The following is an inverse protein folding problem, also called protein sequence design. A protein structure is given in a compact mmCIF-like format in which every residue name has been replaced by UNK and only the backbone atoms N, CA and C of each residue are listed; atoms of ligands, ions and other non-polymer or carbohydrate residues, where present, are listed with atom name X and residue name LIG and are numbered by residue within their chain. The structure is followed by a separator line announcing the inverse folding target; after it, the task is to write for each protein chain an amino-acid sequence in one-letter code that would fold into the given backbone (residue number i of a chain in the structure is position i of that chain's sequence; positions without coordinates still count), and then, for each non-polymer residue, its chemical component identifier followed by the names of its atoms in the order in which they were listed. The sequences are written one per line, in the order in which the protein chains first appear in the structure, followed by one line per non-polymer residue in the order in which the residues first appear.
data_IF_846049853928
#
_entry.id   IF_846049853928
#
_cell.length_a   1.000
_cell.length_b   1.000
_cell.length_c   1.000
_cell.angle_alpha   90.00
_cell.angle_beta   90.00
_cell.angle_gamma   90.00
#
_symmetry.space_group_name_H-M   'P 1'
#
loop_
_entity.id
_entity.type
_entity.pdbx_description
1 polymer ?
#
# COMPACT_ATOMS: atom_id res chain seq x y z
N UNK A 1 11.75 5.73 12.96
CA UNK A 1 11.33 6.37 13.92
C UNK A 1 10.02 5.89 13.67
N UNK A 2 9.29 5.29 14.26
CA UNK A 2 7.29 4.68 13.88
C UNK A 2 6.64 6.38 13.93
N UNK A 3 6.14 6.02 12.85
CA UNK A 3 4.73 7.44 12.67
C UNK A 3 4.06 7.40 13.92
N UNK A 4 3.89 8.36 14.52
CA UNK A 4 2.59 8.61 15.83
C UNK A 4 1.16 8.09 14.86
N UNK A 5 0.78 7.35 15.65
CA UNK A 5 -0.80 6.78 14.94
C UNK A 5 -2.08 8.81 14.98
N UNK A 6 -1.34 9.38 15.69
CA UNK A 6 -2.33 10.52 15.51
C UNK A 6 -1.43 11.63 14.50
N UNK A 7 -1.63 11.86 13.39
CA UNK A 7 -1.17 13.21 12.54
C UNK A 7 -0.91 14.62 13.29
N UNK A 8 -0.18 15.07 12.99
CA UNK A 8 0.58 15.82 13.01
C UNK A 8 0.06 17.59 12.00
N UNK A 9 -0.25 16.84 10.87
CA UNK A 9 -0.54 17.81 9.96
C UNK A 9 -1.74 18.32 9.97
N UNK A 10 -2.12 19.73 9.56
CA UNK A 10 -2.74 20.63 9.78
C UNK A 10 -3.57 20.55 8.49
N UNK A 11 -3.59 19.95 7.36
CA UNK A 11 -4.10 19.96 6.21
C UNK A 11 -5.28 18.36 6.43
N UNK A 12 -6.24 18.44 6.23
CA UNK A 12 -6.99 17.44 6.32
C UNK A 12 -6.64 16.28 5.32
N UNK A 13 -6.33 16.47 4.53
CA UNK A 13 -6.34 15.43 3.67
C UNK A 13 -5.50 14.56 4.08
N UNK A 14 -4.01 15.49 3.99
CA UNK A 14 -2.79 14.65 4.68
C UNK A 14 -2.46 14.12 5.86
N UNK A 15 -3.64 14.65 7.00
CA UNK A 15 -4.01 14.31 8.12
C UNK A 15 -4.58 12.41 8.24
N UNK A 16 -5.36 12.19 7.30
CA UNK A 16 -6.50 11.11 6.97
C UNK A 16 -5.04 10.03 6.19
N UNK A 17 -4.68 10.71 5.12
CA UNK A 17 -3.86 9.80 4.64
C UNK A 17 -2.79 9.09 5.65
N UNK A 18 -2.22 10.28 6.56
CA UNK A 18 -0.95 10.40 7.11
C UNK A 18 -1.49 9.03 8.88
N UNK A 19 -2.86 9.25 9.20
CA UNK A 19 -3.22 8.15 9.83
C UNK A 19 -3.36 6.94 9.63
N UNK A 20 -3.93 7.05 8.20
CA UNK A 20 -4.38 5.57 7.86
C UNK A 20 -2.89 4.39 7.59
N UNK A 21 -2.00 5.49 7.15
CA UNK A 21 -0.64 4.52 7.16
C UNK A 21 -0.08 4.11 8.78
N UNK A 22 0.09 5.48 9.35
CA UNK A 22 0.30 4.56 10.64
C UNK A 22 -0.26 3.72 11.52
N UNK A 23 -1.47 3.81 10.94
CA UNK A 23 -2.59 2.53 11.85
C UNK A 23 -1.88 1.04 10.95
N UNK A 24 -1.70 1.21 9.69
CA UNK A 24 -1.11 0.23 9.07
C UNK A 24 0.84 -0.35 9.18
N UNK A 25 1.04 0.94 9.52
CA UNK A 25 2.62 0.22 10.24
C UNK A 25 2.83 -0.01 11.92
N UNK A 26 1.08 0.03 12.48
CA UNK A 26 1.21 -0.30 13.83
C UNK A 26 0.81 -1.28 14.11
N UNK A 27 -0.63 -2.17 13.52
CA UNK A 27 -0.61 -2.39 13.43
C UNK A 27 0.02 -4.10 12.65
N UNK A 28 -0.25 -5.32 13.56
CA UNK A 28 0.30 -6.33 13.26
C UNK A 28 0.05 -7.10 12.15
N UNK A 29 1.00 -7.64 11.35
CA UNK A 29 0.81 -7.75 9.23
C UNK A 29 -0.08 -8.80 9.28
N UNK A 30 -0.93 -9.35 10.13
CA UNK A 30 -2.44 -10.05 9.74
C UNK A 30 -3.66 -9.33 9.30
N UNK A 31 -3.39 -8.45 10.27
CA UNK A 31 -4.59 -7.58 10.80
C UNK A 31 -4.36 -6.29 9.76
N UNK A 32 -3.05 -5.79 9.28
CA UNK A 32 -2.88 -4.87 7.94
C UNK A 32 -3.19 -5.54 7.07
N UNK A 33 -3.07 -6.96 6.70
CA UNK A 33 -3.36 -7.98 5.44
C UNK A 33 -4.68 -7.63 5.49
N UNK A 34 -5.06 -7.81 6.07
CA UNK A 34 -6.95 -7.94 6.36
C UNK A 34 -7.25 -6.88 6.23
N UNK A 35 -6.84 -5.62 6.55
CA UNK A 35 -7.46 -4.23 6.36
C UNK A 35 -7.59 -3.93 4.39
N UNK A 36 -6.23 -4.54 4.22
CA UNK A 36 -5.45 -4.03 2.83
C UNK A 36 -6.74 -4.90 1.92
N UNK A 37 -6.89 -6.05 2.02
CA UNK A 37 -7.56 -7.42 1.57
C UNK A 37 -9.10 -7.03 1.09
N UNK A 38 -9.55 -6.13 2.12
CA UNK A 38 -10.82 -5.91 2.13
C UNK A 38 -11.34 -4.27 1.77
N UNK A 39 -10.32 -3.39 1.38
CA UNK A 39 -9.92 -2.31 0.69
C UNK A 39 -9.27 -2.44 -0.92
N UNK A 40 -8.89 -3.88 -1.62
CA UNK A 40 -8.67 -3.84 -2.49
C UNK A 40 -9.71 -4.53 -2.99
N UNK A 41 -10.45 -5.50 -2.38
CA UNK A 41 -11.86 -6.66 -2.87
C UNK A 41 -10.69 -7.68 -3.05
N UNK A 42 -9.67 -8.20 -2.77
CA UNK A 42 -8.59 -9.11 -2.59
C UNK A 42 -8.81 -10.34 -1.48
N UNK A 43 -8.96 -11.55 -1.51
CA UNK A 43 -8.82 -12.24 -0.45
C UNK A 43 -7.49 -13.04 0.09
N UNK A 44 -6.42 -12.80 -0.96
CA UNK A 44 -5.12 -13.59 -1.17
C UNK A 44 -3.91 -12.63 -1.00
N UNK A 45 -3.95 -11.44 -0.86
CA UNK A 45 -2.85 -10.49 -1.12
C UNK A 45 -2.15 -10.51 0.20
N UNK A 46 -0.64 -10.74 -0.51
CA UNK A 46 0.45 -11.18 0.11
C UNK A 46 1.59 -10.45 0.21
N UNK A 47 1.25 -9.38 1.12
CA UNK A 47 2.22 -8.08 0.89
C UNK A 47 3.80 -8.17 0.98
N UNK A 48 4.24 -9.34 1.89
CA UNK A 48 6.06 -9.83 2.22
C UNK A 48 5.73 -11.23 1.80
N UNK A 49 6.07 -11.80 0.82
CA UNK A 49 5.99 -13.22 1.00
C UNK A 49 7.37 -13.92 1.33
N UNK A 50 7.47 -14.74 2.11
CA UNK A 50 8.51 -15.33 3.08
C UNK A 50 8.85 -16.54 2.49
N UNK A 51 10.10 -16.67 1.34
CA UNK A 51 9.91 -18.21 1.04
C UNK A 51 11.47 -18.84 1.54
N UNK A 52 11.62 -20.11 2.41
CA UNK A 52 12.30 -20.36 2.65
C UNK A 52 12.99 -21.55 1.38
N UNK A 53 14.11 -21.57 2.19
CA UNK A 53 14.82 -22.35 0.60
C UNK A 53 14.68 -21.93 -0.75
N UNK A 54 15.14 -20.82 -1.78
CA UNK A 54 14.30 -20.76 -2.65
C UNK A 54 15.37 -21.62 -3.72
N UNK A 55 14.69 -22.26 -4.27
CA UNK A 55 14.45 -23.56 -5.01
C UNK A 55 14.99 -23.05 -6.93
N UNK A 56 15.71 -23.28 -8.21
CA UNK A 56 16.17 -22.52 -9.00
C UNK A 56 16.62 -21.70 -9.73
N UNK A 57 17.82 -21.51 -8.22
CA UNK A 57 18.71 -20.65 -8.65
C UNK A 57 20.09 -20.67 -8.72
N UNK A 58 21.33 -20.56 -9.54
CA UNK A 58 22.54 -20.99 -9.17
C UNK A 58 23.24 -21.48 -8.13
N UNK A 59 22.85 -20.53 -6.88
CA UNK A 59 23.03 -20.49 -5.56
C UNK A 59 21.52 -20.79 -4.47
N UNK A 60 21.18 -21.11 -3.89
CA UNK A 60 19.84 -21.40 -2.96
C UNK A 60 20.51 -20.65 -1.79
N UNK A 61 20.02 -19.11 -1.39
CA UNK A 61 19.60 -18.50 -0.59
C UNK A 61 18.75 -19.29 0.59
N UNK A 62 18.78 -19.12 1.75
CA UNK A 62 18.60 -19.58 2.71
C UNK A 62 17.13 -19.16 3.23
N UNK A 63 16.65 -17.68 3.01
CA UNK A 63 15.42 -17.45 2.75
C UNK A 63 15.16 -15.87 1.53
N UNK A 64 13.97 -15.92 1.22
CA UNK A 64 14.26 -14.49 0.51
C UNK A 64 12.68 -13.76 0.62
N UNK A 65 12.44 -12.44 1.01
CA UNK A 65 11.62 -11.52 1.41
C UNK A 65 11.61 -11.04 0.09
N UNK A 66 9.76 -11.26 -0.47
CA UNK A 66 9.51 -10.56 -1.67
C UNK A 66 8.63 -9.69 -1.64
N UNK A 67 7.89 -8.86 -1.92
CA UNK A 67 6.41 -7.98 -2.18
C UNK A 67 6.05 -7.53 -3.10
N UNK A 68 5.13 -7.63 -4.14
CA UNK A 68 4.48 -7.96 -4.50
C UNK A 68 3.30 -6.55 -5.10
N UNK A 69 3.23 -5.91 -4.43
CA UNK A 69 2.47 -4.76 -4.54
C UNK A 69 2.76 -3.21 -4.32
N UNK A 70 2.34 -2.12 -4.73
CA UNK A 70 1.74 -0.98 -5.24
C UNK A 70 0.09 -0.67 -5.02
N UNK A 71 0.49 -0.04 -3.50
CA UNK A 71 -0.69 0.61 -3.14
C UNK A 71 -0.79 2.01 -2.70
N UNK A 72 -1.23 2.90 -4.06
CA UNK A 72 -1.21 4.30 -4.25
C UNK A 72 -2.54 4.72 -3.44
N UNK A 73 -2.50 6.16 -2.42
CA UNK A 73 -4.14 6.55 -1.80
C UNK A 73 -3.95 8.23 -2.12
N UNK A 74 -5.32 8.16 -3.23
CA UNK A 74 -5.97 9.39 -3.53
C UNK A 74 -6.93 9.68 -2.36
N UNK A 75 -6.62 10.74 -1.45
CA UNK A 75 -7.51 11.25 -0.36
C UNK A 75 -7.88 13.01 -0.31
N UNK A 76 -9.72 12.76 -0.34
CA UNK A 76 -10.53 13.82 -0.54
C UNK A 76 -11.13 13.70 0.55
N UNK A 77 -10.81 15.46 1.12
CA UNK A 77 -11.92 15.33 2.32
C UNK A 77 -13.03 16.31 1.79
N UNK A 78 -13.37 16.40 0.66
CA UNK A 78 -14.60 17.06 0.31
C UNK A 78 -15.32 16.53 -0.98
N UNK A 79 -16.37 16.55 -1.04
CA UNK A 79 -17.57 15.62 -2.28
C UNK A 79 -16.98 16.69 -3.67
N UNK A 80 -16.68 15.49 -4.42
CA UNK A 80 -16.66 15.93 -5.89
C UNK A 80 -15.20 16.68 -6.28
N UNK A 81 -13.83 16.45 -4.96
CA UNK A 81 -12.60 17.10 -4.94
C UNK A 81 -12.33 16.13 -5.97
N UNK A 82 -12.35 15.15 -6.20
CA UNK A 82 -11.53 13.99 -7.30
C UNK A 82 -11.57 14.63 -8.31
N UNK A 83 -9.89 15.01 -9.19
CA UNK A 83 -9.76 15.48 -10.61
C UNK A 83 -9.43 14.56 -11.58
N UNK A 84 -10.41 14.48 -12.48
CA UNK A 84 -9.56 13.12 -13.53
C UNK A 84 -8.38 13.02 -14.05
N UNK A 85 -7.85 14.30 -14.63
CA UNK A 85 -6.02 14.46 -14.78
C UNK A 85 -5.34 14.17 -13.66
N UNK A 86 -5.74 14.46 -12.55
CA UNK A 86 -4.98 14.25 -11.38
C UNK A 86 -4.69 12.42 -11.32
N UNK A 87 -6.16 11.86 -11.46
CA UNK A 87 -6.30 10.67 -11.26
C UNK A 87 -4.88 9.30 -12.83
N UNK A 88 -5.53 10.44 -13.93
CA UNK A 88 -4.57 9.95 -15.15
C UNK A 88 -2.93 10.04 -14.94
N UNK A 89 -2.72 11.06 -14.53
CA UNK A 89 -1.50 11.42 -14.20
C UNK A 89 -1.17 10.26 -12.98
N UNK A 90 -1.62 10.07 -11.78
CA UNK A 90 -1.24 8.90 -10.90
C UNK A 90 -1.36 8.05 -11.67
N UNK A 91 -2.14 7.00 -12.34
CA UNK A 91 -2.24 6.19 -13.43
C UNK A 91 -0.67 5.91 -14.12
N UNK A 92 -0.48 6.93 -15.02
CA UNK A 92 0.73 6.80 -15.79
C UNK A 92 2.28 6.85 -14.81
N UNK A 93 1.70 7.37 -13.67
CA UNK A 93 3.10 7.09 -12.79
C UNK A 93 3.20 5.67 -12.05
N UNK A 94 2.13 5.25 -11.76
CA UNK A 94 2.04 3.81 -11.46
C UNK A 94 1.96 2.59 -12.51
N UNK A 95 1.84 2.88 -13.62
CA UNK A 95 2.51 1.97 -14.49
C UNK A 95 3.70 2.00 -14.67
N UNK A 96 4.55 2.59 -14.34
CA UNK A 96 5.77 1.91 -13.99
C UNK A 96 6.59 1.39 -12.74
N UNK A 97 5.47 1.02 -12.05
CA UNK A 97 6.28 0.69 -10.91
C UNK A 97 6.05 -0.81 -10.81
N UNK A 98 7.48 -1.44 -10.86
CA UNK A 98 7.62 -3.38 -11.42
C UNK A 98 6.93 -3.94 -10.58
N UNK A 99 5.69 -3.71 -9.43
CA UNK A 99 5.22 -4.70 -8.91
C UNK A 99 3.51 -5.17 -9.69
N UNK A 100 3.80 -6.30 -9.31
CA UNK A 100 2.69 -7.26 -10.11
C UNK A 100 1.30 -6.84 -9.93
N UNK A 101 1.37 -6.04 -8.71
CA UNK A 101 -0.54 -5.99 -8.01
C UNK A 101 -0.26 -4.38 -8.40
N UNK A 102 -1.08 -3.08 -9.32
CA UNK A 102 -1.09 -2.14 -8.79
C UNK A 102 -2.32 -1.59 -8.25
N UNK A 103 -2.74 -0.57 -7.62
CA UNK A 103 -3.75 0.21 -7.45
C UNK A 103 -3.76 1.41 -7.18
N UNK A 104 -4.89 2.49 -7.62
CA UNK A 104 -4.89 3.99 -6.71
C UNK A 104 -6.03 3.34 -6.20
N UNK A 105 -6.30 3.60 -4.88
CA UNK A 105 -7.31 3.95 -4.26
C UNK A 105 -7.66 5.29 -3.87
N UNK A 106 -8.88 5.68 -4.25
CA UNK A 106 -9.58 6.60 -4.04
C UNK A 106 -10.48 6.70 -2.86
N UNK A 107 -10.18 7.71 -1.65
CA UNK A 107 -11.14 7.82 -0.43
C UNK A 107 -11.41 9.13 -0.09
#
# INVERSE_FOLDING_TARGET
MTNPLFSTYTQGENRVTSTLLAVLEHVNSRLGEDILEALVDESDLSLVAFDNQVTGVESVPDAAIRGSTALWFETKTSPNAVRQSQLEDHLKALDQDPSDLQRLIVL
#
